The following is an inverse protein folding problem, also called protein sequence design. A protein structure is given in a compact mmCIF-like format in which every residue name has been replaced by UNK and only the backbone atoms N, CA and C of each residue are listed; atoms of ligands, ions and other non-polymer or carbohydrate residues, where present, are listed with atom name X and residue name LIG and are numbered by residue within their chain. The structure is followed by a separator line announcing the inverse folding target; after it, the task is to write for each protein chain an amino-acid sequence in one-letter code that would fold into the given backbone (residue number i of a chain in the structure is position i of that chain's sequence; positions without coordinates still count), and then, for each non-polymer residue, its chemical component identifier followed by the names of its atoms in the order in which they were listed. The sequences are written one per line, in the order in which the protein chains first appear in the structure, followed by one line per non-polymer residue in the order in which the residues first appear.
data_IF_494589549043
#
_entry.id   IF_494589549043
#
_cell.length_a   1.000
_cell.length_b   1.000
_cell.length_c   1.000
_cell.angle_alpha   90.00
_cell.angle_beta   90.00
_cell.angle_gamma   90.00
#
_symmetry.space_group_name_H-M   'P 1'
#
loop_
_entity.id
_entity.type
_entity.pdbx_description
1 polymer ?
#
# COMPACT_ATOMS: atom_id res chain seq x y z
N UNK A 1 31.21 -14.42 -20.79
CA UNK A 1 29.41 -14.57 -20.85
C UNK A 1 28.90 -15.06 -19.18
N UNK A 2 28.64 -13.99 -18.51
CA UNK A 2 28.30 -14.14 -16.78
C UNK A 2 28.34 -12.68 -16.72
N UNK A 3 27.06 -12.15 -16.94
CA UNK A 3 26.51 -10.53 -16.82
C UNK A 3 24.95 -10.43 -16.38
N UNK A 4 24.31 -11.75 -16.58
CA UNK A 4 22.63 -11.74 -16.25
C UNK A 4 22.50 -11.95 -14.36
N UNK A 5 23.32 -13.22 -14.05
CA UNK A 5 23.08 -13.50 -12.64
C UNK A 5 23.46 -11.94 -11.43
N UNK A 6 24.69 -11.38 -12.20
CA UNK A 6 24.67 -10.32 -11.13
C UNK A 6 23.97 -9.37 -11.01
N UNK A 7 23.45 -8.71 -11.60
CA UNK A 7 22.13 -7.68 -11.97
C UNK A 7 20.62 -8.12 -11.27
N UNK A 8 20.78 -9.55 -11.35
CA UNK A 8 19.29 -10.00 -10.64
C UNK A 8 19.88 -9.95 -9.05
N UNK A 9 21.33 -10.37 -8.42
CA UNK A 9 21.85 -10.33 -7.37
C UNK A 9 21.91 -9.04 -6.43
N UNK A 10 21.88 -7.99 -7.39
CA UNK A 10 22.14 -6.56 -7.85
C UNK A 10 20.75 -5.44 -6.82
N UNK A 11 19.83 -6.38 -7.66
CA UNK A 11 18.49 -5.91 -7.63
C UNK A 11 17.68 -6.78 -6.39
N UNK A 12 17.88 -7.40 -5.95
CA UNK A 12 17.68 -8.23 -4.89
C UNK A 12 17.90 -7.38 -3.25
N UNK A 13 19.28 -6.36 -4.01
CA UNK A 13 20.06 -5.75 -2.95
C UNK A 13 19.51 -4.31 -2.70
N UNK A 14 18.68 -4.30 -2.96
CA UNK A 14 18.27 -2.28 -3.65
C UNK A 14 18.10 -2.08 -2.32
N UNK A 15 18.08 -0.89 -1.84
CA UNK A 15 17.23 -0.49 -0.27
C UNK A 15 15.92 -0.41 -0.47
N UNK A 16 15.95 0.90 -1.66
CA UNK A 16 14.46 0.89 -1.98
C UNK A 16 13.57 0.22 -2.54
N UNK A 17 13.97 -0.84 -3.63
CA UNK A 17 13.05 -1.95 -3.73
C UNK A 17 12.84 -3.34 -2.50
N UNK A 18 13.03 -3.16 -1.61
CA UNK A 18 13.03 -3.95 -0.31
C UNK A 18 11.90 -3.13 0.44
N UNK A 19 12.51 -1.90 0.28
CA UNK A 19 11.41 -1.10 0.89
C UNK A 19 10.11 -1.12 0.44
N UNK A 20 9.83 -0.95 -1.31
CA UNK A 20 8.81 -0.88 -2.10
C UNK A 20 8.08 -2.37 -1.48
N UNK A 21 9.06 -3.62 -1.51
CA UNK A 21 7.82 -4.74 -1.63
C UNK A 21 7.54 -4.84 0.06
N UNK A 22 7.99 -4.34 1.08
CA UNK A 22 7.54 -4.19 2.61
C UNK A 22 6.21 -3.39 2.43
N UNK A 23 6.57 -2.27 1.72
CA UNK A 23 5.21 -1.02 1.34
C UNK A 23 4.14 -1.88 1.17
N UNK A 24 4.46 -2.51 -0.27
CA UNK A 24 3.10 -2.83 -1.21
C UNK A 24 2.59 -4.41 -0.15
N UNK A 25 3.66 -5.23 0.75
CA UNK A 25 2.71 -6.14 1.26
C UNK A 25 2.26 -5.57 2.45
N UNK A 26 2.37 -4.63 2.90
CA UNK A 26 1.52 -3.32 4.25
C UNK A 26 0.29 -3.43 3.24
N UNK A 27 0.22 -2.24 2.41
CA UNK A 27 -1.40 -2.09 1.58
C UNK A 27 -1.68 -3.33 1.63
N UNK A 28 -1.28 -4.81 1.07
CA UNK A 28 -2.19 -5.71 0.85
C UNK A 28 -2.87 -6.44 1.91
N UNK A 29 -1.94 -6.45 3.20
CA UNK A 29 -2.77 -7.05 4.61
C UNK A 29 -3.78 -6.06 5.20
N UNK A 30 -3.99 -5.08 4.65
CA UNK A 30 -5.65 -4.40 4.64
C UNK A 30 -5.15 -3.47 5.73
N UNK A 31 -6.55 -2.23 5.90
CA UNK A 31 -5.94 -0.93 6.06
C UNK A 31 -5.22 -0.76 8.20
N UNK A 32 -5.69 -1.49 8.88
CA UNK A 32 -5.90 -1.56 10.54
C UNK A 32 -5.40 -1.13 11.39
N UNK A 33 -4.10 -1.05 11.26
CA UNK A 33 -2.68 -1.49 12.22
C UNK A 33 -1.60 -0.75 12.58
N UNK A 34 -0.88 -1.02 11.33
CA UNK A 34 0.74 -0.70 11.33
C UNK A 34 0.91 0.59 10.31
N UNK A 35 1.23 1.46 10.60
CA UNK A 35 1.95 2.63 9.88
C UNK A 35 2.59 2.44 8.72
N UNK A 36 2.85 2.83 7.36
CA UNK A 36 3.45 2.15 6.54
C UNK A 36 4.39 2.19 6.49
N UNK A 37 5.85 1.28 6.11
CA UNK A 37 7.23 1.73 6.82
C UNK A 37 7.58 2.82 6.54
N UNK A 38 8.11 3.59 6.79
CA UNK A 38 8.99 4.68 6.15
C UNK A 38 10.30 4.37 5.48
N UNK A 39 10.78 4.95 4.38
CA UNK A 39 12.19 5.07 3.65
C UNK A 39 12.77 6.15 4.07
N UNK A 40 13.93 5.68 4.93
CA UNK A 40 15.31 6.37 5.26
C UNK A 40 16.61 5.70 4.64
N UNK A 41 16.45 4.81 3.38
CA UNK A 41 17.47 5.14 2.40
C UNK A 41 18.12 6.17 1.53
N UNK A 42 19.10 5.94 0.14
CA UNK A 42 19.52 7.16 -0.68
C UNK A 42 17.85 7.09 -0.96
N UNK A 43 17.47 8.43 -1.43
CA UNK A 43 16.45 9.35 -2.64
C UNK A 43 16.72 9.98 -3.42
N UNK A 44 16.31 10.05 -4.50
CA UNK A 44 16.77 10.16 -5.90
C UNK A 44 15.18 10.46 -6.46
N UNK A 45 14.70 11.63 -7.29
CA UNK A 45 13.72 11.86 -8.14
C UNK A 45 12.70 10.65 -8.64
N UNK A 46 13.57 9.68 -8.93
CA UNK A 46 12.56 8.49 -9.59
C UNK A 46 12.07 7.90 -8.10
N UNK A 47 12.72 7.32 -6.92
CA UNK A 47 12.26 7.11 -5.76
C UNK A 47 11.05 8.13 -5.17
N UNK A 48 11.25 8.93 -5.06
CA UNK A 48 10.49 10.67 -4.59
C UNK A 48 9.07 10.24 -5.13
N UNK A 49 9.33 9.96 -6.71
CA UNK A 49 8.32 9.93 -7.26
C UNK A 49 7.48 8.55 -7.37
N UNK A 50 8.04 7.70 -7.24
CA UNK A 50 7.21 6.54 -6.79
C UNK A 50 6.24 6.35 -5.82
N UNK A 51 7.09 7.20 -4.23
CA UNK A 51 6.77 7.64 -3.31
C UNK A 51 5.55 7.94 -2.90
N UNK A 52 5.28 9.20 -3.94
CA UNK A 52 4.96 10.44 -3.75
C UNK A 52 3.13 9.64 -4.77
N UNK A 53 3.25 9.25 -5.62
CA UNK A 53 2.54 7.97 -6.47
C UNK A 53 1.42 7.22 -5.76
N UNK A 54 2.49 6.17 -5.15
CA UNK A 54 2.12 5.26 -4.08
C UNK A 54 1.55 5.96 -2.91
N UNK A 55 1.65 6.94 -2.15
CA UNK A 55 0.45 7.42 -1.57
C UNK A 55 -0.81 8.14 -2.13
N UNK A 56 -0.22 8.51 -2.96
CA UNK A 56 -1.98 9.14 -3.82
C UNK A 56 -2.77 7.96 -4.43
N UNK A 57 -2.50 6.24 -4.83
CA UNK A 57 -2.61 5.45 -4.53
C UNK A 57 -3.37 4.73 -3.50
N UNK A 58 -2.74 4.72 -2.51
CA UNK A 58 -3.22 4.26 -1.48
C UNK A 58 -4.41 5.14 -0.77
N UNK A 59 -4.06 6.61 -0.78
CA UNK A 59 -5.28 7.70 -0.28
C UNK A 59 -6.66 7.26 -0.78
N UNK A 60 -6.38 7.08 -2.18
CA UNK A 60 -7.59 6.68 -3.05
C UNK A 60 -8.09 5.00 -2.44
N UNK A 61 -7.38 4.03 -2.13
CA UNK A 61 -7.64 3.07 -1.90
C UNK A 61 -8.39 3.28 -0.49
N UNK A 62 -7.93 3.77 0.48
CA UNK A 62 -8.47 4.07 1.76
C UNK A 62 -9.71 4.64 2.07
N UNK A 63 -9.86 5.67 0.88
CA UNK A 63 -11.13 6.67 0.47
C UNK A 63 -12.38 5.87 0.02
N UNK A 64 -11.96 4.74 -0.52
CA UNK A 64 -13.01 3.67 -1.21
C UNK A 64 -13.04 3.01 -0.31
N UNK A 65 -12.52 2.43 0.81
CA UNK A 65 -12.78 0.87 1.87
C UNK A 65 -13.90 1.93 2.31
N UNK A 66 -13.27 3.39 3.05
CA UNK A 66 -14.18 4.39 4.30
C UNK A 66 -15.52 4.18 3.16
N UNK A 67 -15.90 4.87 2.10
CA UNK A 67 -17.20 4.71 1.61
C UNK A 67 -17.73 3.60 1.64
N UNK A 68 -17.44 1.96 1.13
CA UNK A 68 -17.79 1.16 1.31
C UNK A 68 -18.24 0.75 2.92
N UNK A 69 -17.48 0.76 3.84
CA UNK A 69 -17.85 0.39 4.79
C UNK A 69 -18.65 1.50 5.39
N UNK A 70 -18.83 2.86 5.51
CA UNK A 70 -20.34 3.58 5.42
C UNK A 70 -21.52 2.75 4.55
N UNK A 71 -21.13 2.52 3.05
CA UNK A 71 -22.41 1.85 2.82
C UNK A 71 -22.98 0.35 3.10
N UNK A 72 -21.90 -0.43 3.58
CA UNK A 72 -22.85 -2.03 4.27
C UNK A 72 -23.08 -1.44 5.76
N UNK A 73 -22.91 -0.06 6.67
CA UNK A 73 -23.36 0.08 7.97
C UNK A 73 -24.71 0.64 8.07
N UNK A 74 -24.94 1.56 6.34
CA UNK A 74 -26.33 1.83 5.70
C UNK A 74 -26.99 0.88 5.67
N UNK A 75 -27.09 -0.80 5.04
CA UNK A 75 -27.41 -1.40 4.41
C UNK A 75 -27.78 -2.39 5.69
N UNK A 76 -27.31 -2.34 6.48
CA UNK A 76 -26.98 -3.19 7.94
C UNK A 76 -28.21 -2.62 8.86
N UNK A 77 -28.41 -1.13 8.84
CA UNK A 77 -29.45 -0.25 9.44
C UNK A 77 -31.29 -0.63 9.05
N UNK A 78 -30.91 -0.95 7.50
CA UNK A 78 -32.04 -1.30 6.89
C UNK A 78 -32.68 -2.22 6.69
N UNK A 79 -31.84 -3.19 7.17
CA UNK A 79 -32.15 -4.71 7.41
C UNK A 79 -32.85 -5.05 8.69
N UNK A 80 -32.26 -4.30 9.62
CA UNK A 80 -32.90 -4.42 11.17
C UNK A 80 -34.30 -3.92 11.57
N UNK A 81 -34.81 -3.17 10.66
CA UNK A 81 -36.01 -2.16 10.98
C UNK A 81 -36.40 -2.91 12.26
N UNK A 82 -36.96 -1.32 12.61
CA UNK A 82 -38.12 -2.04 14.12
C UNK A 82 -39.31 -2.98 14.10
N UNK A 83 -39.11 -3.67 14.98
CA UNK A 83 -39.92 -4.84 14.74
C UNK A 83 -41.23 -3.78 15.65
N UNK A 84 -42.75 -3.79 14.23
CA UNK A 84 -43.87 -2.97 14.65
C UNK A 84 -44.14 -2.88 15.93
#
# INVERSE_FOLDING_TARGET
MSTMSDSYQQGLSHPFLSHLIALLSAYELCPMSTPPPRYDGPTDWQTDTILRSLGAVARRMYTAEETLTSIKASECWQTNGPET
#
